data_IF_475310729211
#
_entry.id   IF_475310729211
#
_cell.length_a   1.000
_cell.length_b   1.000
_cell.length_c   1.000
_cell.angle_alpha   90.00
_cell.angle_beta   90.00
_cell.angle_gamma   90.00
#
_symmetry.space_group_name_H-M   'P 1'
#
loop_
_entity.id
_entity.type
_entity.pdbx_description
1 polymer ?
#
# COMPACT_ATOMS: atom_id res chain seq x y z
N UNK A 1 28.30 12.70 -5.24
CA UNK A 1 27.51 11.88 -4.79
C UNK A 1 26.36 11.81 -5.30
N UNK A 2 25.92 11.01 -5.85
CA UNK A 2 24.99 10.71 -6.84
C UNK A 2 23.47 11.10 -5.94
N UNK A 3 22.15 12.17 -6.29
CA UNK A 3 21.33 12.41 -5.69
C UNK A 3 20.29 11.24 -5.06
N UNK A 4 19.97 11.14 -4.26
CA UNK A 4 18.51 10.65 -3.20
C UNK A 4 17.93 10.97 -4.51
N UNK A 5 17.13 9.37 -4.93
CA UNK A 5 15.63 10.02 -5.72
C UNK A 5 14.48 10.60 -4.98
N UNK A 6 13.82 10.83 -5.24
CA UNK A 6 12.36 11.04 -4.61
C UNK A 6 11.78 9.44 -4.87
N UNK A 7 10.79 9.54 -3.35
CA UNK A 7 10.40 8.15 -3.34
C UNK A 7 8.98 8.07 -4.75
N UNK A 8 8.62 7.33 -5.62
CA UNK A 8 7.50 7.07 -6.48
C UNK A 8 6.26 6.27 -5.58
N UNK A 9 5.33 6.41 -6.30
CA UNK A 9 3.75 6.61 -5.73
C UNK A 9 3.82 4.62 -4.99
N UNK A 10 4.77 3.57 -5.96
CA UNK A 10 5.09 2.71 -5.77
C UNK A 10 6.18 2.40 -4.58
N UNK A 11 7.04 3.14 -4.28
CA UNK A 11 7.53 3.14 -2.92
C UNK A 11 6.22 3.84 -1.54
N UNK A 12 5.27 3.77 -1.66
CA UNK A 12 4.87 4.27 -0.09
C UNK A 12 3.23 4.17 -0.49
N UNK A 13 3.43 3.60 0.69
CA UNK A 13 2.28 2.68 1.28
C UNK A 13 1.56 3.93 2.29
N UNK A 14 0.14 3.42 2.36
CA UNK A 14 -0.79 4.23 3.27
C UNK A 14 -1.40 3.32 4.60
N UNK A 15 -1.43 3.82 5.49
CA UNK A 15 -2.24 3.26 7.04
C UNK A 15 -2.94 3.97 7.21
N UNK A 16 -4.10 3.84 8.09
CA UNK A 16 -5.36 4.23 9.02
C UNK A 16 -4.34 4.62 10.57
N UNK A 17 -3.98 5.78 10.78
CA UNK A 17 -3.40 6.29 11.95
C UNK A 17 -4.15 6.48 13.28
N UNK A 18 -5.09 7.27 12.73
CA UNK A 18 -6.07 7.34 14.10
C UNK A 18 -7.58 7.80 13.50
N UNK A 19 -8.55 7.43 14.49
CA UNK A 19 -9.68 7.31 14.12
C UNK A 19 -10.23 8.42 14.91
N UNK A 20 -11.18 9.18 14.23
CA UNK A 20 -12.12 10.46 14.92
C UNK A 20 -13.90 10.64 15.17
N UNK A 21 -14.53 10.49 16.18
CA UNK A 21 -15.66 11.02 15.78
C UNK A 21 -16.12 12.44 15.90
N UNK A 22 -16.83 12.96 14.80
CA UNK A 22 -17.31 13.94 15.42
C UNK A 22 -18.82 13.80 15.21
N UNK A 23 -19.29 14.93 15.94
CA UNK A 23 -20.84 15.47 15.69
C UNK A 23 -21.00 16.80 14.53
N UNK A 24 -21.59 16.82 13.64
CA UNK A 24 -22.17 17.34 12.72
C UNK A 24 -23.43 17.54 12.41
N UNK A 25 -24.26 18.68 12.56
CA UNK A 25 -25.79 19.03 12.50
C UNK A 25 -26.61 17.44 13.14
N UNK A 26 -26.05 17.13 14.14
CA UNK A 26 -26.91 15.52 14.99
C UNK A 26 -26.48 14.57 14.20
N UNK A 27 -25.57 14.88 13.38
CA UNK A 27 -24.93 13.17 12.98
C UNK A 27 -23.91 13.01 13.06
N UNK A 28 -23.28 11.62 13.81
CA UNK A 28 -22.26 11.28 14.00
C UNK A 28 -21.29 10.77 12.38
N UNK A 29 -20.26 11.78 12.06
CA UNK A 29 -19.48 11.35 11.42
C UNK A 29 -18.27 10.38 12.00
N UNK A 30 -17.72 10.13 11.22
CA UNK A 30 -16.32 9.37 11.04
C UNK A 30 -15.60 9.39 10.79
N UNK A 31 -14.37 9.90 10.63
CA UNK A 31 -12.76 10.12 9.64
C UNK A 31 -11.76 9.77 10.53
N UNK A 32 -11.07 9.00 9.47
CA UNK A 32 -9.44 8.49 9.99
C UNK A 32 -8.70 9.38 9.44
N UNK A 33 -7.62 9.82 10.10
CA UNK A 33 -6.45 10.13 10.08
C UNK A 33 -5.57 9.34 9.12
N UNK A 34 -4.79 9.52 7.69
CA UNK A 34 -3.75 9.03 7.07
C UNK A 34 -2.49 8.84 7.09
N UNK A 35 -1.67 7.82 7.07
CA UNK A 35 -0.19 8.17 7.35
C UNK A 35 0.19 7.54 5.82
N UNK A 36 1.26 8.30 5.37
CA UNK A 36 2.00 8.18 4.56
C UNK A 36 3.50 7.27 4.96
N UNK A 37 4.10 6.14 4.61
CA UNK A 37 4.88 5.47 4.98
C UNK A 37 5.63 4.86 3.62
N UNK A 38 6.89 4.22 4.02
CA UNK A 38 7.69 3.09 3.43
C UNK A 38 8.09 2.34 3.98
N UNK A 39 8.11 0.64 3.14
CA UNK A 39 8.83 -0.29 4.00
C UNK A 39 10.59 -0.16 3.73
N UNK A 40 10.65 -0.92 4.66
CA UNK A 40 12.03 -0.79 4.60
C UNK A 40 13.03 -1.77 3.31
N UNK A 41 12.37 -2.45 2.42
CA UNK A 41 12.69 -2.82 1.56
C UNK A 41 13.29 -1.39 0.40
N UNK A 42 12.33 -0.92 0.67
CA UNK A 42 12.63 0.68 -0.16
C UNK A 42 13.70 1.17 -0.07
N UNK A 43 14.15 0.90 1.42
CA UNK A 43 15.64 1.72 1.63
C UNK A 43 16.52 1.03 1.33
N UNK A 44 16.54 -0.44 1.45
CA UNK A 44 17.65 -1.23 0.73
C UNK A 44 17.70 -1.55 -0.79
N UNK A 45 16.69 -1.12 -1.50
CA UNK A 45 16.37 -1.02 -2.67
C UNK A 45 16.92 0.59 -3.38
N UNK A 46 16.62 1.39 -2.33
CA UNK A 46 17.75 2.57 -2.70
C UNK A 46 19.06 3.13 -2.79
N UNK A 47 19.48 2.28 -1.04
CA UNK A 47 20.72 1.87 -0.86
C UNK A 47 21.80 1.19 -2.16
N UNK A 48 21.21 0.48 -2.05
CA UNK A 48 21.52 -1.11 -3.47
C UNK A 48 21.33 -0.01 -5.01
N UNK A 49 20.86 0.46 -5.04
CA UNK A 49 21.01 1.72 -6.50
C UNK A 49 21.87 2.94 -6.23
N UNK A 50 22.25 3.47 -4.95
CA UNK A 50 23.44 4.30 -4.99
C UNK A 50 24.64 3.88 -4.63
N UNK A 51 25.06 2.46 -3.91
CA UNK A 51 25.98 2.34 -3.27
C UNK A 51 26.40 0.86 -3.88
N UNK A 52 25.65 -0.32 -4.32
CA UNK A 52 25.65 -0.96 -4.25
C UNK A 52 25.38 -1.90 -3.14
N UNK A 53 24.93 -3.48 -3.26
CA UNK A 53 25.11 -4.19 -2.10
C UNK A 53 26.31 -4.27 -1.29
N UNK A 54 27.40 -3.85 -1.89
CA UNK A 54 28.61 -3.68 -0.94
C UNK A 54 29.38 -2.66 -0.66
N UNK A 55 28.71 -1.49 -0.78
CA UNK A 55 29.01 -0.14 -0.28
C UNK A 55 28.54 0.06 0.57
N UNK A 56 27.43 -0.16 1.10
CA UNK A 56 26.97 -0.36 2.45
C UNK A 56 26.80 -1.46 3.26
N UNK A 57 26.42 -0.89 4.22
CA UNK A 57 26.08 -2.12 5.42
C UNK A 57 25.02 -1.49 7.05
N UNK A 58 24.69 -2.34 7.79
CA UNK A 58 23.66 -1.79 8.04
C UNK A 58 24.16 -2.92 10.02
N UNK A 59 24.32 -1.83 11.04
CA UNK A 59 24.10 -2.70 12.21
C UNK A 59 22.92 -2.24 13.42
N UNK A 60 22.50 -3.30 14.20
CA UNK A 60 21.95 -2.84 15.38
C UNK A 60 22.61 -3.42 16.65
N UNK A 61 22.60 -2.42 17.29
CA UNK A 61 23.03 -2.61 18.64
C UNK A 61 21.97 -1.96 20.04
N UNK A 62 22.02 -2.25 20.85
CA UNK A 62 21.43 -1.96 22.17
C UNK A 62 22.58 -1.40 23.21
N UNK A 63 21.36 0.21 23.32
CA UNK A 63 22.16 1.64 23.88
C UNK A 63 20.94 1.77 25.30
N UNK A 64 21.47 1.08 26.66
CA UNK A 64 20.35 1.22 27.59
C UNK A 64 19.51 -0.50 27.01
N UNK A 65 17.80 0.69 27.05
CA UNK A 65 16.77 -0.42 26.55
C UNK A 65 16.38 -0.18 25.48
N UNK A 66 17.22 0.77 24.06
CA UNK A 66 16.40 0.72 23.13
C UNK A 66 17.76 0.45 21.66
N UNK A 67 16.95 -0.01 20.93
CA UNK A 67 17.19 -0.39 19.80
C UNK A 67 17.91 0.44 18.35
N UNK A 68 19.31 0.87 18.72
CA UNK A 68 19.34 1.27 17.49
C UNK A 68 20.14 0.78 16.06
N UNK A 69 19.75 1.63 14.61
CA UNK A 69 20.08 0.81 13.80
C UNK A 69 21.27 2.11 13.19
N UNK A 70 22.79 1.53 13.12
CA UNK A 70 23.50 2.46 12.47
C UNK A 70 23.65 1.93 10.77
N UNK A 71 23.12 2.52 9.57
CA UNK A 71 23.50 2.83 8.34
C UNK A 71 24.88 3.38 7.47
N UNK A 72 25.73 2.44 7.64
CA UNK A 72 26.97 3.01 7.17
C UNK A 72 27.46 3.13 5.61
N UNK A 73 27.86 3.75 4.80
CA UNK A 73 27.87 3.89 3.44
C UNK A 73 29.70 4.26 3.07
N UNK A 74 30.17 3.49 2.13
CA UNK A 74 31.33 3.83 2.19
C UNK A 74 31.85 5.07 1.41
N UNK A 75 32.32 6.05 1.25
CA UNK A 75 32.85 7.32 0.83
C UNK A 75 33.85 6.85 -0.16
N UNK A 76 34.18 6.76 -1.38
CA UNK A 76 35.27 6.85 -2.08
C UNK A 76 35.98 7.80 -2.55
N UNK A 77 35.41 8.85 -1.85
CA UNK A 77 36.07 10.50 -2.03
C UNK A 77 37.32 10.07 -0.86
N UNK A 78 36.94 10.53 0.57
CA UNK A 78 37.62 9.87 1.68
C UNK A 78 37.97 8.65 2.29
N UNK A 79 37.69 7.30 1.55
CA UNK A 79 38.08 6.28 1.27
C UNK A 79 37.96 5.83 2.99
N UNK A 80 36.20 5.92 3.43
CA UNK A 80 36.06 6.22 4.90
C UNK A 80 34.59 5.50 4.93
N UNK A 81 33.95 4.43 5.98
CA UNK A 81 32.94 4.36 6.31
C UNK A 81 32.00 5.27 7.35
N UNK A 82 31.60 6.28 6.44
CA UNK A 82 30.29 7.18 6.83
C UNK A 82 29.15 6.98 7.54
N UNK A 83 28.87 7.12 8.93
CA UNK A 83 28.12 6.54 9.78
C UNK A 83 26.73 7.21 10.03
N UNK A 84 25.74 7.00 9.68
CA UNK A 84 24.56 7.65 10.27
C UNK A 84 23.73 6.73 11.05
N UNK A 85 23.41 7.07 12.15
CA UNK A 85 22.49 6.50 13.01
C UNK A 85 20.94 6.53 13.40
N UNK A 86 19.78 5.94 13.71
CA UNK A 86 18.75 6.28 14.75
C UNK A 86 18.34 5.16 15.66
N UNK A 87 17.11 5.33 16.62
CA UNK A 87 16.92 4.85 17.37
C UNK A 87 15.59 4.19 16.72
N UNK A 88 15.09 2.99 17.11
CA UNK A 88 13.70 2.66 16.79
C UNK A 88 12.46 2.56 17.68
N UNK A 89 11.31 3.01 17.78
CA UNK A 89 10.38 2.61 18.44
C UNK A 89 9.71 0.95 18.41
N UNK A 90 8.76 1.04 19.62
CA UNK A 90 8.53 -0.44 19.49
C UNK A 90 6.93 -0.96 18.80
N UNK A 91 6.91 -1.61 18.27
CA UNK A 91 5.61 -1.78 17.39
C UNK A 91 4.93 -2.21 18.27
N UNK A 92 2.93 -2.04 18.00
CA UNK A 92 2.21 -2.85 19.09
C UNK A 92 1.90 -4.22 18.78
N UNK A 93 2.05 -4.86 17.68
CA UNK A 93 1.57 -6.28 17.11
C UNK A 93 3.24 -7.20 17.41
N UNK A 94 4.58 -6.76 17.23
CA UNK A 94 5.81 -7.29 16.86
C UNK A 94 6.67 -5.59 17.28
N UNK A 95 7.09 -6.18 18.55
CA UNK A 95 7.90 -4.98 19.15
C UNK A 95 9.09 -5.65 19.31
N UNK A 96 9.88 -6.18 18.82
CA UNK A 96 11.70 -6.74 18.46
C UNK A 96 11.90 -6.32 17.00
N UNK A 97 10.84 -6.61 15.92
CA UNK A 97 10.83 -7.48 15.04
C UNK A 97 10.68 -5.49 14.27
N UNK A 98 9.22 -4.76 14.83
CA UNK A 98 8.79 -3.47 14.72
C UNK A 98 9.97 -2.03 14.75
N UNK A 99 10.89 -2.61 15.99
CA UNK A 99 11.98 -1.88 16.35
C UNK A 99 13.06 -1.89 15.30
N UNK A 100 13.25 -3.22 15.08
CA UNK A 100 14.56 -3.04 14.41
C UNK A 100 14.52 -2.49 12.89
N UNK A 101 12.68 -2.85 12.52
CA UNK A 101 12.43 -2.36 10.96
C UNK A 101 12.06 -0.70 11.13
N UNK A 102 11.94 -0.19 12.53
CA UNK A 102 11.62 1.05 12.43
C UNK A 102 13.35 2.16 12.57
N UNK A 103 14.14 1.56 13.49
CA UNK A 103 15.67 1.95 13.73
C UNK A 103 16.39 2.16 12.05
N UNK A 104 16.04 1.59 11.53
CA UNK A 104 16.61 1.56 10.00
C UNK A 104 15.86 2.14 9.28
N UNK A 105 14.92 2.20 9.33
CA UNK A 105 13.82 3.22 8.26
C UNK A 105 14.02 4.66 8.72
N UNK A 106 14.63 4.78 9.70
CA UNK A 106 14.92 6.21 10.84
C UNK A 106 16.09 6.61 10.14
N UNK A 107 17.51 5.91 10.84
CA UNK A 107 18.69 6.03 10.10
C UNK A 107 18.53 6.08 8.34
N UNK A 108 17.90 5.40 7.80
CA UNK A 108 17.79 6.24 5.88
C UNK A 108 17.20 7.11 6.21
N UNK A 109 16.03 7.63 6.61
CA UNK A 109 16.01 9.16 6.68
C UNK A 109 17.30 10.19 7.22
N UNK A 110 17.93 9.72 7.77
CA UNK A 110 19.06 10.73 8.43
C UNK A 110 20.08 10.34 6.61
N UNK A 111 20.21 9.44 5.85
CA UNK A 111 20.73 9.54 4.88
C UNK A 111 19.99 10.52 3.79
N UNK A 112 18.49 11.16 3.97
CA UNK A 112 17.86 11.09 3.03
C UNK A 112 16.77 10.95 2.00
N UNK A 113 16.51 9.20 2.44
CA UNK A 113 15.90 8.63 1.51
C UNK A 113 14.33 8.21 2.54
N UNK A 114 13.02 8.81 1.55
CA UNK A 114 11.92 9.24 2.30
C UNK A 114 12.29 10.36 2.95
N UNK A 115 12.63 11.20 3.25
CA UNK A 115 12.77 12.52 3.94
C UNK A 115 11.28 13.29 3.58
N UNK A 116 11.45 13.40 2.18
CA UNK A 116 10.13 13.92 1.48
C UNK A 116 8.34 13.70 2.31
N UNK A 117 8.94 12.24 2.97
CA UNK A 117 7.42 12.18 3.46
C UNK A 117 7.04 12.76 4.75
N UNK A 118 8.02 12.96 5.64
CA UNK A 118 7.65 14.70 6.28
C UNK A 118 7.21 15.69 5.95
N UNK A 119 6.64 15.93 4.63
CA UNK A 119 6.36 17.18 3.67
C UNK A 119 5.13 16.58 3.79
N UNK A 120 4.53 15.85 3.92
CA UNK A 120 3.26 14.82 3.82
C UNK A 120 2.28 16.20 4.29
N UNK A 121 1.10 16.39 3.95
CA UNK A 121 -0.33 17.28 4.76
C UNK A 121 -1.45 15.93 5.31
N UNK A 122 -2.02 17.13 6.37
CA UNK A 122 -2.65 16.02 7.68
C UNK A 122 -3.65 15.54 6.61
N UNK A 123 -3.64 14.57 5.99
CA UNK A 123 -4.61 13.42 5.14
C UNK A 123 -5.97 13.34 6.29
N UNK A 124 -6.87 13.50 5.94
CA UNK A 124 -8.31 13.25 6.91
C UNK A 124 -9.02 12.65 5.81
N UNK A 125 -9.66 11.64 5.92
CA UNK A 125 -10.98 10.53 4.84
C UNK A 125 -11.99 10.20 5.73
N UNK A 126 -13.20 10.80 5.23
CA UNK A 126 -14.36 10.68 5.78
C UNK A 126 -14.81 9.24 5.41
N UNK A 127 -14.96 8.18 6.49
CA UNK A 127 -15.81 6.58 6.85
C UNK A 127 -16.76 6.97 6.09
N UNK A 128 -17.59 6.02 5.31
CA UNK A 128 -18.60 5.34 5.61
C UNK A 128 -18.96 4.19 6.62
N UNK A 129 -20.27 3.72 6.83
CA UNK A 129 -20.66 2.63 7.73
C UNK A 129 -20.24 1.34 7.16
N UNK A 130 -20.16 1.16 5.54
CA UNK A 130 -19.17 -0.13 5.59
C UNK A 130 -17.62 0.16 5.49
N UNK A 131 -17.23 0.71 5.86
CA UNK A 131 -15.88 0.87 6.24
C UNK A 131 -15.11 0.79 7.23
N UNK A 132 -15.66 0.33 8.30
CA UNK A 132 -15.33 0.47 9.91
C UNK A 132 -16.21 -0.45 10.74
N UNK A 133 -16.03 -0.90 11.41
CA UNK A 133 -16.66 -1.43 12.66
C UNK A 133 -16.50 -0.86 14.34
N UNK A 134 -17.38 -0.76 14.92
CA UNK A 134 -17.68 -0.43 16.36
C UNK A 134 -17.48 -1.65 17.01
N UNK A 135 -15.98 -1.55 17.94
CA UNK A 135 -16.16 -2.94 18.97
C UNK A 135 -17.25 -2.55 20.14
N UNK A 136 -17.50 -3.15 20.54
CA UNK A 136 -17.87 -3.30 22.10
C UNK A 136 -16.95 -2.57 23.15
N UNK A 137 -16.33 -2.07 22.68
CA UNK A 137 -15.11 -1.26 23.88
C UNK A 137 -15.10 0.10 23.04
N UNK A 138 -16.02 0.33 22.22
CA UNK A 138 -15.91 2.14 21.84
C UNK A 138 -15.38 2.22 20.76
N UNK A 139 -14.36 1.19 19.85
CA UNK A 139 -13.06 1.59 19.06
C UNK A 139 -13.35 1.56 18.21
N UNK A 140 -13.25 2.42 17.14
CA UNK A 140 -13.53 1.86 15.97
C UNK A 140 -12.62 1.36 14.72
N UNK A 141 -12.59 -0.06 14.56
CA UNK A 141 -12.04 -0.74 13.79
C UNK A 141 -11.94 -0.27 12.25
N UNK A 142 -11.06 0.26 11.29
CA UNK A 142 -11.34 0.10 10.33
C UNK A 142 -10.54 -0.70 9.68
N UNK A 143 -11.33 -1.59 8.28
CA UNK A 143 -10.89 -2.25 7.10
C UNK A 143 -10.75 -1.95 5.53
N UNK A 144 -11.40 -0.17 5.75
CA UNK A 144 -11.08 0.26 4.49
C UNK A 144 -9.61 0.43 3.99
N UNK A 145 -8.65 0.12 3.04
CA UNK A 145 -7.79 0.25 2.40
C UNK A 145 -7.11 1.43 1.99
N UNK A 146 -6.44 2.08 1.59
CA UNK A 146 -5.99 3.04 0.75
C UNK A 146 -4.99 3.45 -0.06
N UNK A 147 -4.65 3.51 -0.89
CA UNK A 147 -3.16 3.40 -1.87
C UNK A 147 -3.10 5.14 -2.24
N UNK A 148 -1.54 4.98 -2.18
CA UNK A 148 -1.38 6.72 -3.74
C UNK A 148 -1.45 6.63 -4.52
N UNK A 149 -2.66 7.25 -5.41
CA UNK A 149 -3.00 7.08 -6.29
C UNK A 149 -2.25 8.19 -7.68
N UNK A 150 -1.47 8.91 -7.01
CA UNK A 150 -0.31 10.28 -7.64
C UNK A 150 0.02 10.91 -6.64
N UNK A 151 0.97 11.50 -6.86
CA UNK A 151 2.40 12.34 -6.03
C UNK A 151 3.02 12.94 -6.92
N UNK A 152 3.16 14.28 -6.58
CA UNK A 152 4.25 15.24 -7.07
C UNK A 152 5.14 16.05 -6.04
N UNK A 153 6.30 16.82 -6.73
CA UNK A 153 7.30 17.13 -5.83
C UNK A 153 7.71 18.38 -6.31
N UNK A 154 8.00 19.27 -5.69
CA UNK A 154 8.94 20.31 -5.39
C UNK A 154 10.50 19.29 -5.78
N UNK A 155 11.43 19.32 -6.97
CA UNK A 155 12.66 18.48 -6.51
C UNK A 155 13.74 19.40 -5.93
N UNK A 156 13.65 21.07 -5.85
CA UNK A 156 14.71 21.77 -5.00
C UNK A 156 14.59 21.57 -3.82
N UNK A 157 13.49 21.76 -3.09
CA UNK A 157 12.73 21.46 -1.66
C UNK A 157 12.32 20.08 -1.28
N UNK A 158 12.43 19.60 -2.33
CA UNK A 158 11.99 17.91 -2.03
C UNK A 158 10.75 18.22 -0.94
N UNK A 159 9.83 18.48 -1.25
CA UNK A 159 8.35 18.67 -0.62
C UNK A 159 7.29 18.54 -1.15
N UNK A 160 6.43 17.28 -0.79
CA UNK A 160 5.20 16.56 -1.89
C UNK A 160 4.27 18.31 -2.28
N UNK A 161 4.12 18.37 -3.45
CA UNK A 161 3.22 19.76 -3.95
C UNK A 161 1.86 19.01 -3.97
N UNK A 162 1.74 17.84 -4.44
CA UNK A 162 0.34 17.20 -4.97
C UNK A 162 0.27 15.94 -4.49
N UNK A 163 -0.80 15.44 -4.11
CA UNK A 163 -1.30 14.04 -3.44
C UNK A 163 -2.24 13.19 -3.64
N UNK A 164 -2.85 12.81 -4.14
CA UNK A 164 -4.32 11.96 -4.57
C UNK A 164 -3.81 10.66 -3.86
N UNK A 165 -4.96 10.33 -2.56
CA UNK A 165 -5.19 9.26 -2.27
C UNK A 165 -6.15 8.33 -2.45
N UNK A 166 -6.42 7.06 -3.30
CA UNK A 166 -7.32 6.69 -3.68
C UNK A 166 -8.06 5.00 -2.62
N UNK A 167 -9.11 4.55 -2.46
CA UNK A 167 -9.78 3.54 -2.08
C UNK A 167 -9.38 2.31 -2.72
N UNK A 168 -9.54 1.36 -2.24
CA UNK A 168 -9.05 -0.20 -2.91
C UNK A 168 -9.94 -0.36 -4.43
N UNK A 169 -11.12 0.15 -4.53
CA UNK A 169 -11.97 0.75 -5.36
C UNK A 169 -11.75 1.87 -6.67
N UNK A 170 -10.54 2.22 -6.55
CA UNK A 170 -9.98 3.77 -7.38
C UNK A 170 -11.06 4.85 -7.08
N UNK A 171 -11.59 5.42 -5.80
CA UNK A 171 -12.03 6.41 -5.87
C UNK A 171 -11.12 7.18 -5.39
N UNK A 172 -11.11 8.78 -5.45
CA UNK A 172 -10.68 9.47 -4.14
C UNK A 172 -11.34 9.65 -3.41
N UNK A 173 -10.49 10.05 -2.36
CA UNK A 173 -10.44 9.76 -1.21
C UNK A 173 -10.34 11.30 -0.46
N UNK A 174 -8.81 11.53 -0.61
CA UNK A 174 -8.30 13.12 -0.23
C UNK A 174 -7.26 13.12 -2.06
N UNK A 175 -7.16 14.68 -1.98
CA UNK A 175 -6.70 15.41 -3.27
C UNK A 175 -6.32 16.94 -3.01
N UNK A 176 -4.88 17.04 -2.81
CA UNK A 176 -4.48 17.93 -2.62
C UNK A 176 -3.24 18.12 -3.70
N UNK A 177 -3.11 20.02 -4.06
CA UNK A 177 -2.91 20.73 -5.12
C UNK A 177 -3.53 20.12 -6.76
N UNK A 178 -2.90 21.15 -7.93
CA UNK A 178 -3.62 20.29 -9.16
C UNK A 178 -3.36 19.02 -9.78
N UNK A 179 -3.52 18.60 -10.29
CA UNK A 179 -2.91 17.18 -11.25
C UNK A 179 -1.70 17.81 -11.91
N UNK A 180 -0.91 17.53 -11.66
CA UNK A 180 0.23 17.73 -12.56
C UNK A 180 0.43 16.54 -13.69
N UNK A 181 -0.22 17.24 -14.62
CA UNK A 181 0.68 16.85 -15.58
C UNK A 181 2.08 16.73 -15.41
N UNK A 182 2.42 15.29 -15.96
CA UNK A 182 3.93 15.24 -16.08
C UNK A 182 4.06 15.91 -17.43
N UNK A 183 5.19 17.40 -16.88
CA UNK A 183 6.25 17.65 -18.10
C UNK A 183 6.99 17.18 -18.07
N UNK A 184 7.55 16.17 -19.38
CA UNK A 184 8.91 15.52 -19.81
C UNK A 184 9.13 16.67 -20.62
N UNK A 185 9.89 17.53 -20.20
CA UNK A 185 10.68 18.33 -21.16
C UNK A 185 11.60 17.34 -22.00
N UNK A 186 11.22 16.94 -23.22
CA UNK A 186 11.66 17.24 -24.26
C UNK A 186 12.20 18.01 -25.15
N UNK A 187 12.82 18.39 -25.99
CA UNK A 187 12.94 19.39 -26.49
C UNK A 187 11.83 19.44 -28.11
N UNK A 188 12.23 20.65 -28.48
CA UNK A 188 10.77 20.87 -29.47
C UNK A 188 11.01 20.48 -30.86
N UNK A 189 10.50 19.59 -32.02
CA UNK A 189 10.17 19.74 -33.30
C UNK A 189 8.45 19.90 -33.48
N UNK A 190 8.61 20.88 -33.90
CA UNK A 190 6.89 20.94 -34.44
C UNK A 190 6.53 19.92 -35.70
N UNK A 191 5.08 19.05 -35.60
CA UNK A 191 4.62 18.31 -36.39
C UNK A 191 3.17 18.22 -36.34
N UNK A 192 2.37 19.16 -36.81
CA UNK A 192 0.97 18.99 -37.12
C UNK A 192 0.10 18.61 -35.82
N UNK A 193 -1.28 19.13 -35.70
CA UNK A 193 -2.64 18.62 -35.15
C UNK A 193 -2.73 17.42 -35.74
N UNK A 194 -3.07 16.17 -35.55
CA UNK A 194 -3.95 15.27 -35.95
C UNK A 194 -5.10 14.85 -34.20
N UNK A 195 -5.97 14.87 -34.17
CA UNK A 195 -7.33 14.69 -33.42
C UNK A 195 -7.30 13.26 -33.07
N UNK A 196 -6.59 12.67 -32.09
CA UNK A 196 -7.13 11.25 -32.28
C UNK A 196 -8.04 11.56 -31.01
N UNK A 197 -9.14 10.36 -31.72
CA UNK A 197 -10.44 9.79 -31.19
C UNK A 197 -10.08 9.12 -29.98
N UNK A 198 -10.87 9.46 -28.66
CA UNK A 198 -10.99 9.32 -27.74
C UNK A 198 -11.25 7.56 -28.11
N UNK A 199 -10.39 6.19 -27.62
CA UNK A 199 -10.73 4.98 -27.81
C UNK A 199 -11.66 4.95 -26.56
N UNK A 200 -12.63 4.63 -26.90
CA UNK A 200 -13.70 3.73 -25.68
C UNK A 200 -13.29 2.87 -24.63
N UNK A 201 -13.55 2.42 -23.55
CA UNK A 201 -12.91 1.71 -22.37
C UNK A 201 -13.16 0.18 -23.40
N UNK A 202 -12.87 -0.95 -23.20
CA UNK A 202 -12.68 -1.61 -24.01
C UNK A 202 -13.84 -2.49 -23.57
N UNK A 203 -15.26 -3.53 -24.21
CA UNK A 203 -16.30 -3.86 -23.81
C UNK A 203 -16.12 -5.21 -23.31
N UNK A 204 -16.66 -5.66 -22.32
CA UNK A 204 -16.66 -6.87 -21.69
C UNK A 204 -16.74 -8.20 -22.34
N UNK A 205 -15.68 -9.02 -22.18
CA UNK A 205 -15.37 -9.92 -23.14
C UNK A 205 -15.81 -11.45 -22.22
N UNK A 206 -16.91 -11.80 -22.00
CA UNK A 206 -17.30 -12.98 -21.83
C UNK A 206 -16.40 -14.04 -22.11
N UNK A 207 -16.24 -14.92 -20.91
CA UNK A 207 -15.37 -16.27 -20.77
C UNK A 207 -16.44 -17.41 -20.92
N UNK A 208 -15.90 -18.73 -20.98
CA UNK A 208 -16.58 -19.60 -21.23
C UNK A 208 -17.18 -20.16 -19.67
N UNK A 209 -18.09 -20.81 -19.58
CA UNK A 209 -18.75 -20.51 -18.24
C UNK A 209 -18.33 -21.79 -17.49
N UNK A 210 -17.41 -22.86 -17.93
CA UNK A 210 -16.61 -23.90 -17.18
C UNK A 210 -15.26 -23.24 -16.67
N UNK A 211 -14.86 -22.18 -17.34
CA UNK A 211 -13.70 -21.79 -16.60
C UNK A 211 -13.49 -20.58 -15.98
N UNK A 212 -15.06 -20.01 -16.16
CA UNK A 212 -15.72 -18.72 -14.56
C UNK A 212 -15.67 -19.67 -13.55
N UNK A 213 -16.26 -20.83 -13.65
CA UNK A 213 -16.60 -21.23 -12.15
C UNK A 213 -15.11 -21.82 -11.84
N UNK A 214 -14.02 -22.42 -12.62
CA UNK A 214 -12.87 -22.53 -12.15
C UNK A 214 -12.01 -21.71 -11.35
N UNK A 215 -12.31 -20.34 -11.94
CA UNK A 215 -11.93 -19.26 -11.23
C UNK A 215 -12.58 -19.12 -9.97
N UNK A 216 -13.99 -18.93 -10.38
CA UNK A 216 -14.85 -18.76 -9.13
C UNK A 216 -14.47 -19.55 -7.81
N UNK A 217 -14.11 -20.74 -8.05
CA UNK A 217 -13.91 -21.88 -6.66
C UNK A 217 -12.74 -21.73 -6.60
N UNK A 218 -11.70 -21.53 -7.48
CA UNK A 218 -10.25 -21.62 -7.19
C UNK A 218 -10.13 -19.98 -5.99
N UNK A 219 -10.57 -18.99 -6.41
CA UNK A 219 -10.63 -17.79 -5.60
C UNK A 219 -11.37 -17.80 -4.43
N UNK A 220 -12.59 -18.64 -4.65
CA UNK A 220 -12.98 -19.05 -2.70
C UNK A 220 -12.44 -19.95 -1.65
N UNK A 221 -11.56 -20.81 -2.65
CA UNK A 221 -10.56 -21.64 -2.12
C UNK A 221 -9.14 -20.88 -1.65
N UNK A 222 -9.30 -19.76 -1.64
CA UNK A 222 -7.72 -18.86 -1.37
C UNK A 222 -6.52 -19.09 -2.28
N UNK A 223 -7.34 -19.40 -2.99
CA UNK A 223 -5.65 -20.45 -4.02
C UNK A 223 -5.35 -18.68 -5.05
N UNK A 224 -4.00 -18.87 -5.37
CA UNK A 224 -3.12 -17.79 -6.24
C UNK A 224 -3.27 -18.78 -7.42
N UNK A 225 -2.93 -17.52 -8.51
CA UNK A 225 -2.43 -17.98 -9.97
C UNK A 225 -1.00 -18.40 -9.63
N UNK A 226 -0.30 -18.89 -11.17
CA UNK A 226 0.58 -19.62 -11.42
C UNK A 226 1.56 -18.23 -11.17
N UNK A 227 1.80 -17.25 -10.97
CA UNK A 227 2.39 -15.88 -11.08
C UNK A 227 2.58 -14.96 -9.57
N UNK A 228 1.36 -15.56 -8.73
CA UNK A 228 1.21 -15.61 -7.23
C UNK A 228 0.09 -14.51 -7.17
N UNK A 229 -0.83 -14.01 -8.11
CA UNK A 229 -1.72 -13.32 -8.40
C UNK A 229 -3.30 -13.46 -7.86
N UNK A 230 -3.83 -12.74 -7.92
CA UNK A 230 -5.46 -12.93 -7.55
C UNK A 230 -6.27 -13.49 -8.53
N UNK A 231 -6.82 -14.46 -8.17
CA UNK A 231 -7.37 -15.12 -9.54
C UNK A 231 -8.87 -13.94 -9.87
N UNK A 232 -9.51 -13.40 -8.86
CA UNK A 232 -10.35 -12.27 -9.35
C UNK A 232 -9.83 -10.96 -10.39
N UNK A 233 -9.20 -11.15 -10.05
CA UNK A 233 -7.89 -9.57 -10.54
C UNK A 233 -7.79 -10.12 -12.31
N UNK A 234 -7.04 -11.04 -12.14
CA UNK A 234 -6.43 -11.63 -13.11
C UNK A 234 -7.87 -12.06 -14.41
N UNK A 235 -9.07 -12.41 -13.75
CA UNK A 235 -10.36 -12.38 -14.58
C UNK A 235 -10.70 -10.96 -15.23
N UNK A 236 -10.73 -9.96 -13.88
CA UNK A 236 -11.08 -8.97 -14.19
C UNK A 236 -10.59 -8.26 -15.57
N UNK A 237 -8.71 -8.30 -15.21
CA UNK A 237 -8.19 -8.21 -16.14
C UNK A 237 -8.75 -8.43 -17.69
N UNK A 238 -8.07 -9.90 -17.50
CA UNK A 238 -8.65 -10.53 -19.18
C UNK A 238 -10.13 -10.19 -19.63
N UNK A 239 -11.02 -9.87 -18.99
CA UNK A 239 -12.47 -9.93 -19.76
C UNK A 239 -13.15 -8.47 -19.80
N UNK A 240 -12.31 -7.71 -18.75
CA UNK A 240 -13.06 -6.69 -19.17
C UNK A 240 -14.18 -6.17 -18.07
N UNK A 241 -13.89 -6.60 -17.23
CA UNK A 241 -15.76 -6.75 -16.12
C UNK A 241 -15.43 -5.63 -15.86
N UNK A 242 -17.05 -5.19 -15.81
CA UNK A 242 -17.29 -4.19 -14.95
C UNK A 242 -18.08 -4.14 -13.95
N UNK A 243 -18.50 -3.00 -13.26
CA UNK A 243 -19.30 -3.35 -11.84
C UNK A 243 -20.34 -4.71 -12.12
N UNK A 244 -21.35 -4.47 -12.68
CA UNK A 244 -22.25 -5.17 -12.64
C UNK A 244 -21.79 -7.09 -13.03
N UNK A 245 -20.65 -7.61 -13.95
CA UNK A 245 -19.89 -8.19 -13.78
C UNK A 245 -19.38 -8.68 -12.45
N UNK A 246 -18.81 -7.63 -12.08
CA UNK A 246 -17.87 -8.02 -10.66
C UNK A 246 -19.06 -8.59 -9.35
N UNK A 247 -19.91 -7.75 -9.52
CA UNK A 247 -20.76 -7.75 -8.39
C UNK A 247 -21.50 -9.26 -8.70
N UNK A 248 -21.59 -9.96 -9.90
CA UNK A 248 -22.18 -10.95 -9.96
C UNK A 248 -21.51 -12.23 -9.19
N UNK A 249 -19.60 -12.23 -9.74
CA UNK A 249 -18.71 -12.98 -9.54
C UNK A 249 -18.73 -13.16 -7.68
N UNK A 250 -18.83 -11.92 -7.23
CA UNK A 250 -18.71 -11.75 -5.69
C UNK A 250 -20.06 -12.77 -5.15
N UNK A 251 -21.04 -12.75 -5.33
CA UNK A 251 -22.19 -13.42 -5.07
C UNK A 251 -22.51 -14.59 -5.43
N UNK A 252 -21.35 -15.40 -6.91
CA UNK A 252 -20.89 -16.35 -7.12
C UNK A 252 -20.61 -17.30 -6.19
N UNK A 253 -19.46 -16.33 -5.33
CA UNK A 253 -18.18 -16.91 -4.78
C UNK A 253 -18.81 -17.00 -3.34
N UNK A 254 -19.83 -15.98 -2.88
CA UNK A 254 -20.50 -16.25 -1.35
C UNK A 254 -21.67 -17.25 -1.52
N UNK A 255 -22.38 -17.78 -2.61
CA UNK A 255 -23.20 -18.91 -2.70
C UNK A 255 -22.43 -20.58 -2.96
N UNK A 256 -21.20 -20.10 -3.49
CA UNK A 256 -20.21 -21.22 -3.62
C UNK A 256 -20.24 -21.64 -2.50
N UNK A 257 -19.30 -20.35 -1.31
CA UNK A 257 -18.79 -20.68 0.00
C UNK A 257 -20.22 -20.82 0.68
N UNK A 258 -21.25 -20.77 0.84
CA UNK A 258 -22.21 -20.96 1.62
C UNK A 258 -22.31 -22.67 1.31
N UNK A 259 -22.90 -22.53 0.26
CA UNK A 259 -23.00 -24.22 -0.25
C UNK A 259 -22.02 -25.41 0.05
N UNK A 260 -20.72 -25.11 0.18
CA UNK A 260 -19.67 -26.17 0.64
C UNK A 260 -19.50 -26.25 1.93
N UNK A 261 -19.18 -24.73 2.52
CA UNK A 261 -19.16 -24.76 4.45
C UNK A 261 -20.15 -25.46 5.20
N UNK A 262 -21.07 -25.60 4.66
CA UNK A 262 -21.83 -26.44 5.14
C UNK A 262 -22.15 -27.82 5.35
N UNK A 263 -20.88 -28.31 4.50
CA UNK A 263 -21.03 -29.91 4.46
C UNK A 263 -20.02 -30.29 5.50
N UNK A 264 -19.10 -29.25 5.65
CA UNK A 264 -17.66 -29.58 6.97
C UNK A 264 -18.02 -29.41 8.36
N UNK A 265 -19.65 -28.71 8.58
CA UNK A 265 -19.58 -29.03 9.91
C UNK A 265 -20.63 -29.80 10.33
N UNK A 266 -20.98 -30.92 9.84
CA UNK A 266 -21.63 -32.21 9.95
C UNK A 266 -21.09 -33.50 10.27
N UNK A 267 -19.69 -33.43 9.78
CA UNK A 267 -18.99 -34.59 9.97
C UNK A 267 -18.08 -34.47 11.92
N UNK A 268 -18.99 -34.54 12.71
CA UNK A 268 -18.97 -34.76 14.18
C UNK A 268 -18.08 -36.20 13.94
N UNK A 269 -16.70 -35.98 14.41
CA UNK A 269 -16.06 -37.20 15.24
C UNK A 269 -16.68 -37.78 16.39
N UNK A 270 -17.11 -39.47 16.43
CA UNK A 270 -17.50 -40.10 17.07
C UNK A 270 -16.27 -40.01 18.48
N UNK A 271 -17.09 -39.82 19.41
CA UNK A 271 -15.86 -40.05 20.58
C UNK A 271 -15.92 -41.70 20.81
N UNK A 272 -15.30 -42.09 21.03
CA UNK A 272 -14.65 -43.73 21.34
C UNK A 272 -14.75 -43.04 23.04
N UNK A 273 -15.73 -43.62 23.50
CA UNK A 273 -15.45 -44.18 24.89
C UNK A 273 -14.93 -45.53 25.25
N UNK A 274 -13.82 -45.05 26.64
CA UNK A 274 -13.80 -46.46 27.45
C UNK A 274 -12.88 -47.61 26.90
N UNK A 275 -11.21 -47.84 27.42
CA UNK A 275 -10.94 -48.30 28.19
C UNK A 275 -9.39 -47.76 28.77
#
# INVERSE_FOLDING_TARGET
MEEIRLLSKEDIDVRVAQTNIYNTNGQQVVKCSLLLYKDARVDMKILDELFTPMGWKRTHRLIGDRLYCAVEVFDKTSGQWICKEDVGTESNTEAEKGQASDSFKRACVNWGIGRELYTAPRISVELTDKEYTRGQDGKIRVWATFEVKSIGYDTSTRTITSLEIQDRFGNVRFSMGGSVQQSQSEPSHAVKARRAARTAPAAYQPMDEEMYWKIVVAYAQGKRTKTGGDYKEAWIATTHAGAEQIAKFDNDVENWVSANMQVESTRRIPTEEAF
#
